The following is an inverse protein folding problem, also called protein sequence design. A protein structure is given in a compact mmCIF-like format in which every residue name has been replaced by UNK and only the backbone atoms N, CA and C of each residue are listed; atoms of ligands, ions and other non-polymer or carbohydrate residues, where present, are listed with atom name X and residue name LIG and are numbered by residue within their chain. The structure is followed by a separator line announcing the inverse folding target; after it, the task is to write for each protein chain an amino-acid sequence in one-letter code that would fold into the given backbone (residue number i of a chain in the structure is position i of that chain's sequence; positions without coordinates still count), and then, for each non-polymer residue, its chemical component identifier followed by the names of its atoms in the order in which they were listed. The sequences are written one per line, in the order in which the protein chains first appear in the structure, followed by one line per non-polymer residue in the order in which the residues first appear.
data_IF_571054892933
#
_entry.id   IF_571054892933
#
_cell.length_a   1.000
_cell.length_b   1.000
_cell.length_c   1.000
_cell.angle_alpha   90.00
_cell.angle_beta   90.00
_cell.angle_gamma   90.00
#
_symmetry.space_group_name_H-M   'P 1'
#
loop_
_entity.id
_entity.type
_entity.pdbx_description
1 polymer ?
#
# COMPACT_ATOMS: atom_id res chain seq x y z
N UNK A 1 -1.17 6.08 -10.68
CA UNK A 1 -1.29 6.66 -9.15
C UNK A 1 -1.17 5.59 -7.94
N UNK A 2 -0.63 6.00 -6.94
CA UNK A 2 -0.21 4.87 -6.29
C UNK A 2 -1.25 4.25 -4.91
N UNK A 3 -1.81 3.56 -4.22
CA UNK A 3 -2.30 3.76 -3.19
C UNK A 3 -1.73 2.61 -2.10
N UNK A 4 -1.71 3.59 -0.63
CA UNK A 4 -1.31 2.72 0.51
C UNK A 4 -2.19 2.79 1.09
N UNK A 5 -2.03 1.55 2.02
CA UNK A 5 -3.36 0.89 3.16
C UNK A 5 -2.64 0.26 4.20
N UNK A 6 -2.91 0.35 4.77
CA UNK A 6 -2.75 -0.89 6.14
C UNK A 6 -4.18 -1.92 5.77
N UNK A 7 -3.49 -3.07 6.62
CA UNK A 7 -4.38 -4.24 6.97
C UNK A 7 -3.81 -5.32 7.92
N UNK A 8 -4.89 -6.39 8.40
CA UNK A 8 -4.31 -7.62 9.39
C UNK A 8 -4.22 -8.78 8.58
N UNK A 9 -5.00 -8.57 7.39
CA UNK A 9 -5.23 -9.32 6.17
C UNK A 9 -4.72 -9.47 4.88
N UNK A 10 -3.51 -9.27 4.81
CA UNK A 10 -3.17 -8.85 3.13
C UNK A 10 -3.71 -9.39 2.30
N UNK A 11 -3.90 -10.86 1.98
CA UNK A 11 -4.37 -11.28 0.85
C UNK A 11 -5.80 -11.43 0.89
N UNK A 12 -6.79 -11.29 1.31
CA UNK A 12 -8.12 -10.26 1.47
C UNK A 12 -7.82 -9.31 1.02
N UNK A 13 -7.40 -8.56 1.13
CA UNK A 13 -7.36 -7.30 1.03
C UNK A 13 -7.22 -6.95 -0.71
N UNK A 14 -5.95 -7.68 -0.63
CA UNK A 14 -5.73 -7.78 -2.69
C UNK A 14 -6.47 -8.33 -3.10
N UNK A 15 -7.31 -9.24 -2.80
CA UNK A 15 -8.70 -9.99 -3.38
C UNK A 15 -9.56 -9.18 -4.08
N UNK A 16 -9.93 -7.80 -2.78
CA UNK A 16 -11.00 -6.92 -2.65
C UNK A 16 -10.21 -6.44 -3.69
N UNK A 17 -9.40 -5.62 -3.78
CA UNK A 17 -8.98 -4.64 -4.33
C UNK A 17 -8.83 -4.69 -6.09
N UNK A 18 -8.22 -6.21 -6.02
CA UNK A 18 -7.86 -7.06 -7.27
C UNK A 18 -9.56 -6.67 -8.25
N UNK A 19 -10.88 -7.17 -7.26
CA UNK A 19 -11.92 -7.01 -7.85
C UNK A 19 -13.12 -6.71 -7.44
N UNK A 20 -12.77 -4.97 -7.70
CA UNK A 20 -13.85 -3.91 -7.54
C UNK A 20 -14.30 -3.69 -6.76
N UNK A 21 -13.56 -4.37 -5.14
CA UNK A 21 -14.77 -4.33 -4.10
C UNK A 21 -14.03 -2.79 -3.26
N UNK A 22 -13.15 -2.41 -3.58
CA UNK A 22 -12.63 -0.83 -2.71
C UNK A 22 -13.26 -0.15 -3.21
N UNK A 23 -13.59 0.85 -2.95
CA UNK A 23 -14.25 2.68 -3.55
C UNK A 23 -13.00 3.19 -3.94
N UNK A 24 -11.50 3.03 -3.26
CA UNK A 24 -10.85 3.57 -3.39
C UNK A 24 -10.09 3.18 -4.32
N UNK A 25 -10.01 2.05 -4.92
CA UNK A 25 -9.21 1.31 -6.25
C UNK A 25 -10.45 0.63 -7.44
N UNK A 26 -11.83 0.47 -7.13
CA UNK A 26 -12.63 0.12 -7.78
C UNK A 26 -12.59 0.54 -9.34
N UNK A 27 -11.92 1.90 -9.78
CA UNK A 27 -11.76 2.98 -10.82
C UNK A 27 -10.52 2.72 -11.72
N UNK A 28 -9.69 1.63 -10.67
CA UNK A 28 -7.94 1.65 -11.00
C UNK A 28 -7.64 0.19 -11.51
N UNK A 29 -8.77 -0.67 -11.90
CA UNK A 29 -8.54 -2.24 -11.79
C UNK A 29 -7.71 -2.85 -13.20
N UNK A 30 -7.30 -3.58 -13.36
CA UNK A 30 -6.52 -4.17 -12.10
C UNK A 30 -5.33 -3.98 -11.23
N UNK A 31 -5.46 -4.14 -10.48
CA UNK A 31 -4.48 -3.57 -9.60
C UNK A 31 -3.26 -4.73 -8.93
N UNK A 32 -1.54 -3.91 -8.96
CA UNK A 32 -0.76 -4.93 -8.55
C UNK A 32 -0.35 -4.59 -7.67
N UNK A 33 0.31 -5.58 -6.94
CA UNK A 33 0.88 -5.82 -5.58
C UNK A 33 2.38 -5.07 -5.89
N UNK A 34 2.88 -4.23 -6.06
CA UNK A 34 4.46 -3.71 -5.72
C UNK A 34 5.15 -4.07 -4.58
N UNK A 35 4.96 -3.54 -2.92
CA UNK A 35 5.13 -3.53 -1.83
C UNK A 35 4.40 -3.69 -1.13
N UNK A 36 5.17 -4.31 0.17
CA UNK A 36 4.04 -4.45 1.30
C UNK A 36 5.53 -4.80 2.41
N UNK A 37 4.85 -4.31 3.98
CA UNK A 37 5.84 -4.14 4.98
C UNK A 37 4.90 -4.87 5.58
N UNK A 38 5.53 -5.72 6.84
CA UNK A 38 4.44 -6.72 7.68
C UNK A 38 4.93 -6.27 9.38
N UNK A 39 4.41 -6.14 10.49
CA UNK A 39 4.85 -5.28 11.26
C UNK A 39 3.38 -6.37 12.28
N UNK A 40 4.47 -6.42 13.78
CA UNK A 40 4.01 -7.17 14.87
C UNK A 40 2.87 -6.51 15.50
N UNK A 41 3.21 -4.69 15.75
CA UNK A 41 2.61 -3.96 16.37
C UNK A 41 1.53 -3.20 15.38
N UNK A 42 0.34 -3.32 15.58
CA UNK A 42 -0.72 -2.68 14.19
C UNK A 42 -0.47 -0.81 14.55
N UNK A 43 0.12 -0.45 15.95
CA UNK A 43 0.80 1.13 16.23
C UNK A 43 1.68 1.35 14.81
N UNK A 44 3.08 0.53 14.48
CA UNK A 44 4.09 1.15 14.32
C UNK A 44 3.37 0.68 12.44
N UNK A 45 2.31 -0.46 12.30
CA UNK A 45 1.76 -0.20 11.14
C UNK A 45 1.21 0.73 10.61
N UNK A 46 -0.05 1.72 11.32
CA UNK A 46 -0.39 2.51 11.00
C UNK A 46 0.47 3.57 11.18
N UNK A 47 1.17 3.76 12.14
CA UNK A 47 2.09 5.12 11.70
C UNK A 47 3.37 5.15 10.32
N UNK A 48 3.56 4.18 9.78
CA UNK A 48 4.02 3.70 8.80
C UNK A 48 3.32 3.95 7.79
N UNK A 49 1.91 3.74 7.83
CA UNK A 49 0.92 4.00 6.88
C UNK A 49 0.87 5.78 6.72
N UNK A 50 0.78 6.62 7.70
CA UNK A 50 0.54 7.54 8.09
C UNK A 50 1.91 8.66 7.22
N UNK A 51 2.91 7.99 7.57
CA UNK A 51 4.02 8.55 6.95
C UNK A 51 4.41 8.42 5.65
N UNK A 52 3.79 7.51 4.70
CA UNK A 52 3.34 7.32 3.84
C UNK A 52 2.22 8.06 3.02
N UNK A 53 1.42 8.34 3.66
CA UNK A 53 0.40 9.32 3.06
C UNK A 53 0.59 10.88 3.22
N UNK A 54 1.00 10.86 4.61
CA UNK A 54 1.32 12.81 4.99
C UNK A 54 2.76 12.98 4.08
N UNK A 55 3.64 11.70 4.39
CA UNK A 55 4.88 13.06 4.36
C UNK A 55 5.68 12.60 3.08
N UNK A 56 5.73 13.50 2.13
CA UNK A 56 6.29 13.44 0.70
C UNK A 56 7.91 12.68 1.19
N UNK A 57 7.95 13.28 1.65
CA UNK A 57 9.48 12.46 1.96
C UNK A 57 9.81 11.27 2.21
N UNK A 58 8.84 10.52 3.27
CA UNK A 58 8.50 8.96 3.36
C UNK A 58 8.26 8.60 2.39
N UNK A 59 7.19 8.67 1.01
CA UNK A 59 7.18 8.17 0.10
C UNK A 59 7.99 7.97 -0.86
N UNK A 60 8.59 9.33 -1.25
CA UNK A 60 9.73 8.71 -1.98
C UNK A 60 11.26 8.36 -1.43
N UNK A 61 11.61 8.53 -0.06
CA UNK A 61 12.21 6.94 0.04
C UNK A 61 11.92 6.13 0.28
N UNK A 62 10.86 5.33 -0.10
CA UNK A 62 10.05 4.26 -0.46
C UNK A 62 9.93 4.07 -1.93
N UNK A 63 9.87 4.96 -2.76
CA UNK A 63 10.48 4.49 -4.09
C UNK A 63 11.61 4.48 -4.35
N UNK A 64 12.80 5.00 -3.60
CA UNK A 64 14.09 5.00 -3.77
C UNK A 64 14.28 3.69 -3.56
N UNK A 65 14.13 2.68 -2.43
CA UNK A 65 14.31 1.86 -2.24
C UNK A 65 13.77 0.89 -3.22
N UNK A 66 12.72 0.76 -3.65
CA UNK A 66 11.46 -0.18 -4.65
C UNK A 66 12.04 0.14 -5.81
N UNK A 67 12.80 1.25 -6.55
CA UNK A 67 13.00 1.52 -7.77
C UNK A 67 12.59 0.48 -9.12
N UNK A 68 13.02 -0.42 -8.87
CA UNK A 68 13.14 -1.92 -10.32
C UNK A 68 11.65 -2.61 -9.89
N UNK A 69 11.10 -2.28 -8.69
CA UNK A 69 10.06 -3.12 -8.66
C UNK A 69 8.64 -2.00 -8.94
N UNK A 70 9.11 -0.85 -9.47
CA UNK A 70 7.89 0.17 -9.93
C UNK A 70 7.54 -0.11 -11.75
N UNK A 71 8.25 -0.87 -11.97
CA UNK A 71 8.30 -1.03 -13.18
C UNK A 71 7.06 -2.37 -13.43
#
# INVERSE_FOLDING_TARGET
MFYTGYTKNLRRRFTEHYLGKSKSTRYRQPVKLVYYEAYLSSKDARRREDMLKLHKKGFSMLKKRITHSLL
#
